data_IF_189752498755
#
_entry.id   IF_189752498755
#
_cell.length_a   1.000
_cell.length_b   1.000
_cell.length_c   1.000
_cell.angle_alpha   90.00
_cell.angle_beta   90.00
_cell.angle_gamma   90.00
#
_symmetry.space_group_name_H-M   'P 1'
#
loop_
_entity.id
_entity.type
_entity.pdbx_description
1 polymer ?
#
# COMPACT_ATOMS: atom_id res chain seq x y z
N UNK A 1 35.26 23.20 17.07
CA UNK A 1 35.29 21.40 17.30
C UNK A 1 33.99 21.18 16.61
N UNK A 2 34.28 20.84 15.45
CA UNK A 2 32.69 20.33 14.36
C UNK A 2 32.85 18.71 14.40
N UNK A 3 31.56 18.34 15.02
CA UNK A 3 31.50 16.91 15.44
C UNK A 3 31.79 16.30 14.17
N UNK A 4 31.74 15.30 14.08
CA UNK A 4 31.83 14.18 12.53
C UNK A 4 30.41 14.34 12.44
N UNK A 5 29.87 13.88 11.56
CA UNK A 5 28.35 13.47 10.56
C UNK A 5 28.67 12.03 11.08
N UNK A 6 27.68 11.55 12.16
CA UNK A 6 27.73 10.21 12.23
C UNK A 6 27.07 9.44 10.60
N UNK A 7 28.26 9.01 10.04
CA UNK A 7 28.14 8.38 8.76
C UNK A 7 27.35 6.96 9.22
N UNK A 8 26.34 7.38 8.07
CA UNK A 8 25.18 6.14 8.60
C UNK A 8 25.51 4.87 9.02
N UNK A 9 25.46 4.04 9.68
CA UNK A 9 25.77 2.71 9.96
C UNK A 9 25.52 1.98 8.94
N UNK A 10 26.07 0.86 8.20
CA UNK A 10 25.73 0.13 7.26
C UNK A 10 24.64 -0.88 7.91
N UNK A 11 23.95 -1.24 8.69
CA UNK A 11 23.35 -1.77 9.10
C UNK A 11 22.16 -1.18 9.16
N UNK A 12 21.96 0.32 9.50
CA UNK A 12 20.60 0.84 9.42
C UNK A 12 20.74 1.13 8.01
N UNK A 13 21.52 1.23 6.91
CA UNK A 13 21.06 1.40 5.77
C UNK A 13 20.64 0.48 4.76
N UNK A 14 21.57 -1.17 5.51
CA UNK A 14 20.15 -1.66 4.82
C UNK A 14 19.30 -1.86 5.32
N UNK A 15 18.28 -1.71 6.51
CA UNK A 15 17.38 -1.89 7.03
C UNK A 15 16.16 -0.93 6.15
N UNK A 16 17.10 0.51 6.10
CA UNK A 16 16.50 1.62 5.62
C UNK A 16 15.51 0.99 3.63
N UNK A 17 16.88 0.36 3.08
CA UNK A 17 16.49 -0.06 1.94
C UNK A 17 15.84 -1.14 1.98
N UNK A 18 15.65 -1.86 2.83
CA UNK A 18 15.35 -3.22 2.93
C UNK A 18 13.72 -2.89 2.76
N UNK A 19 13.26 -1.51 3.62
CA UNK A 19 12.32 -1.45 3.73
C UNK A 19 11.49 -0.30 3.09
N UNK A 20 12.07 0.28 2.09
CA UNK A 20 11.96 1.32 1.17
C UNK A 20 11.89 0.20 -0.34
N UNK A 21 12.59 -0.67 -0.17
CA UNK A 21 13.04 -1.37 -1.19
C UNK A 21 11.69 -2.76 -1.33
N UNK A 22 11.28 -2.96 -0.01
CA UNK A 22 9.49 -3.85 0.15
C UNK A 22 8.48 -3.34 0.08
N UNK A 23 8.35 -1.63 0.29
CA UNK A 23 7.30 -0.53 0.67
C UNK A 23 7.02 -0.55 -1.59
N UNK A 24 8.13 -0.26 -1.80
CA UNK A 24 8.35 0.34 -3.30
C UNK A 24 7.88 -1.21 -4.44
N UNK A 25 8.40 -2.52 -3.44
CA UNK A 25 7.85 -3.67 -4.62
C UNK A 25 6.00 -3.97 -4.27
N UNK A 26 6.01 -4.16 -3.04
CA UNK A 26 4.28 -3.95 -2.66
C UNK A 26 3.52 -3.02 -3.38
N UNK A 27 3.80 -1.52 -3.77
CA UNK A 27 3.26 -0.39 -4.09
C UNK A 27 3.13 -0.87 -6.02
N UNK A 28 4.25 -1.24 -6.59
CA UNK A 28 4.20 -1.34 -7.97
C UNK A 28 3.30 -3.11 -8.00
N UNK A 29 3.67 -4.03 -7.78
CA UNK A 29 2.51 -4.80 -7.29
C UNK A 29 1.25 -4.56 -7.26
N UNK A 30 0.39 -3.48 -5.86
CA UNK A 30 -0.49 -3.03 -5.73
C UNK A 30 -1.16 -2.44 -7.11
N UNK A 31 -0.33 -1.69 -7.89
CA UNK A 31 -0.66 -0.96 -9.31
C UNK A 31 -1.08 -2.29 -9.91
N UNK A 32 -0.39 -3.41 -10.33
CA UNK A 32 -0.92 -4.41 -11.30
C UNK A 32 -2.00 -4.87 -11.43
N UNK A 33 -2.24 -5.38 -9.80
CA UNK A 33 -3.47 -5.82 -9.33
C UNK A 33 -5.19 -4.92 -9.80
N UNK A 34 -4.19 -3.79 -9.11
CA UNK A 34 -5.41 -2.56 -8.77
C UNK A 34 -5.91 -2.62 -10.73
N UNK A 35 -5.25 -2.61 -11.53
CA UNK A 35 -5.44 -2.33 -12.59
C UNK A 35 -6.21 -3.41 -13.51
N UNK A 36 -5.98 -5.08 -12.95
CA UNK A 36 -6.06 -6.07 -13.45
C UNK A 36 -7.90 -6.50 -12.69
N UNK A 37 -8.00 -5.35 -11.63
CA UNK A 37 -9.60 -5.22 -11.38
C UNK A 37 -10.19 -4.83 -11.89
N UNK A 38 -9.41 -3.34 -12.79
CA UNK A 38 -10.56 -2.97 -13.74
C UNK A 38 -10.89 -3.69 -14.68
N UNK A 39 -9.92 -4.49 -15.50
CA UNK A 39 -9.81 -5.64 -16.36
C UNK A 39 -10.86 -6.56 -16.05
N UNK A 40 -10.63 -7.34 -15.06
CA UNK A 40 -11.91 -7.91 -14.90
C UNK A 40 -13.27 -7.89 -14.67
N UNK A 41 -13.39 -6.22 -14.46
CA UNK A 41 -14.53 -5.89 -14.32
C UNK A 41 -15.22 -5.16 -15.24
N UNK A 42 -14.50 -4.35 -16.26
CA UNK A 42 -15.10 -4.48 -17.70
C UNK A 42 -15.24 -5.91 -18.52
N UNK A 43 -14.45 -6.90 -18.46
CA UNK A 43 -14.89 -8.41 -19.03
C UNK A 43 -16.34 -8.49 -18.50
N UNK A 44 -16.70 -8.58 -17.18
CA UNK A 44 -17.86 -9.03 -16.60
C UNK A 44 -19.29 -8.26 -17.25
N UNK A 45 -18.61 -6.66 -17.35
CA UNK A 45 -19.80 -5.94 -18.09
C UNK A 45 -19.72 -6.11 -19.97
N UNK A 46 -18.88 -7.19 -20.51
CA UNK A 46 -19.04 -7.86 -21.53
C UNK A 46 -17.69 -6.79 -22.87
N UNK A 47 -16.84 -5.96 -22.32
CA UNK A 47 -15.66 -5.67 -22.96
C UNK A 47 -14.39 -6.13 -23.25
N UNK A 48 -14.36 -6.29 -24.40
CA UNK A 48 -13.72 -7.49 -25.16
C UNK A 48 -11.89 -6.25 -25.33
N UNK A 49 -12.28 -5.16 -25.62
CA UNK A 49 -10.62 -4.37 -25.83
C UNK A 49 -10.29 -4.27 -24.74
N UNK A 50 -9.60 -4.73 -24.33
CA UNK A 50 -8.70 -4.09 -22.93
C UNK A 50 -7.20 -4.26 -22.77
N UNK A 51 -6.96 -3.38 -22.68
CA UNK A 51 -5.42 -3.36 -22.35
C UNK A 51 -5.23 -2.55 -21.01
N UNK A 52 -4.12 -3.30 -20.24
CA UNK A 52 -3.59 -2.54 -19.12
C UNK A 52 -2.10 -2.28 -19.49
N UNK A 53 -2.09 -1.24 -18.76
CA UNK A 53 -0.75 -0.29 -18.99
C UNK A 53 -0.17 0.01 -17.44
N UNK A 54 0.77 -0.45 -16.92
CA UNK A 54 1.20 -1.14 -15.76
C UNK A 54 2.58 0.70 -15.82
N UNK A 55 2.48 1.30 -14.88
CA UNK A 55 3.86 2.16 -14.73
C UNK A 55 4.19 2.34 -13.10
N UNK A 56 5.38 2.35 -13.43
CA UNK A 56 6.18 2.39 -11.93
C UNK A 56 5.64 3.73 -10.82
N UNK A 57 5.24 4.45 -11.64
CA UNK A 57 5.33 5.96 -11.16
C UNK A 57 3.72 6.47 -11.32
N UNK A 58 2.77 5.42 -10.88
CA UNK A 58 1.28 5.68 -10.44
C UNK A 58 0.91 6.72 -12.14
N UNK A 59 1.07 6.16 -12.98
CA UNK A 59 0.43 6.50 -13.98
C UNK A 59 0.02 4.94 -14.94
N UNK A 60 -0.56 4.15 -14.16
CA UNK A 60 -0.76 3.18 -14.78
C UNK A 60 -2.63 3.14 -15.31
N UNK A 61 -3.06 2.50 -15.85
CA UNK A 61 -4.22 2.64 -16.86
C UNK A 61 -4.87 1.66 -17.63
N UNK A 62 -6.24 1.26 -17.14
CA UNK A 62 -6.55 0.30 -18.27
C UNK A 62 -7.25 1.32 -19.46
N UNK A 63 -6.92 1.11 -20.74
CA UNK A 63 -7.31 1.63 -21.98
C UNK A 63 -8.44 0.65 -22.37
N UNK A 64 -9.44 0.81 -22.52
CA UNK A 64 -10.75 -0.01 -23.29
C UNK A 64 -11.86 0.16 -24.69
N UNK A 65 -12.53 -0.08 -25.14
CA UNK A 65 -13.37 -0.04 -25.90
C UNK A 65 -14.66 0.96 -25.14
N UNK A 66 -15.47 0.65 -26.28
CA UNK A 66 -17.07 1.60 -25.57
C UNK A 66 -17.69 0.57 -24.61
N UNK A 67 -18.10 1.55 -23.64
CA UNK A 67 -19.30 1.00 -22.82
C UNK A 67 -20.12 2.04 -21.85
N UNK A 68 -21.17 1.43 -21.42
CA UNK A 68 -22.14 2.12 -21.35
C UNK A 68 -21.93 2.94 -19.90
N UNK A 69 -22.38 4.17 -19.59
CA UNK A 69 -22.08 4.94 -18.42
C UNK A 69 -21.91 4.42 -16.67
N UNK A 70 -23.61 3.54 -17.05
CA UNK A 70 -23.92 3.28 -15.98
C UNK A 70 -23.01 2.01 -15.18
N UNK A 71 -22.57 1.74 -15.96
CA UNK A 71 -20.89 0.43 -15.44
C UNK A 71 -19.95 1.28 -15.21
N UNK A 72 -19.67 2.24 -15.18
CA UNK A 72 -18.74 3.09 -14.32
C UNK A 72 -18.41 3.26 -12.87
N UNK A 73 -19.53 3.03 -12.20
CA UNK A 73 -19.19 3.17 -10.57
C UNK A 73 -18.12 1.86 -9.99
N UNK A 74 -18.81 1.00 -10.59
CA UNK A 74 -18.91 -0.83 -10.44
C UNK A 74 -17.25 -0.63 -11.49
N UNK A 75 -17.18 -0.28 -12.58
CA UNK A 75 -15.62 -0.34 -13.12
C UNK A 75 -14.94 0.12 -12.11
N UNK A 76 -14.57 1.50 -12.05
CA UNK A 76 -14.11 2.10 -11.29
C UNK A 76 -13.86 1.57 -9.83
N UNK A 77 -14.59 1.03 -8.76
CA UNK A 77 -14.91 0.60 -7.51
C UNK A 77 -13.82 -0.43 -7.70
N UNK A 78 -13.79 -1.38 -9.04
CA UNK A 78 -13.59 -2.60 -8.73
C UNK A 78 -11.66 -2.58 -8.62
N UNK A 79 -10.99 -1.78 -9.81
CA UNK A 79 -9.58 -1.86 -8.96
C UNK A 79 -9.05 -1.51 -7.65
N UNK A 80 -9.52 -0.65 -7.22
CA UNK A 80 -8.63 -0.16 -5.64
C UNK A 80 -9.70 -1.45 -4.94
N UNK A 81 -10.78 -2.34 -4.99
CA UNK A 81 -11.19 -3.36 -4.08
C UNK A 81 -10.79 -4.31 -4.48
N UNK A 82 -10.21 -4.66 -5.67
CA UNK A 82 -9.90 -5.89 -5.87
C UNK A 82 -8.15 -6.34 -5.37
N UNK A 83 -7.09 -5.15 -5.71
CA UNK A 83 -6.09 -4.95 -4.62
C UNK A 83 -6.16 -4.92 -3.31
N UNK A 84 -7.14 -4.23 -2.78
CA UNK A 84 -6.91 -4.29 -1.34
C UNK A 84 -7.70 -5.83 -0.76
N UNK A 85 -8.32 -6.56 -1.62
CA UNK A 85 -8.85 -7.87 -1.61
C UNK A 85 -7.48 -9.23 -1.88
N UNK A 86 -7.04 -8.77 -2.65
CA UNK A 86 -5.83 -9.27 -3.14
C UNK A 86 -4.56 -9.26 -1.98
N UNK A 87 -4.17 -8.42 -1.69
CA UNK A 87 -3.45 -8.03 -1.17
C UNK A 87 -3.59 -8.21 0.99
N UNK A 88 -4.86 -8.32 1.24
CA UNK A 88 -5.20 -8.73 2.64
C UNK A 88 -5.18 -9.90 2.50
N UNK A 89 -5.81 -11.11 1.64
CA UNK A 89 -5.49 -12.40 1.43
C UNK A 89 -3.67 -12.81 1.87
N UNK A 90 -3.17 -12.32 0.56
CA UNK A 90 -1.68 -13.10 0.91
C UNK A 90 -1.27 -12.23 2.41
N UNK A 91 -1.03 -10.88 2.24
CA UNK A 91 -0.60 -10.83 3.59
C UNK A 91 -1.20 -11.48 4.75
N UNK A 92 -1.85 -11.84 4.89
CA UNK A 92 -2.84 -12.41 6.35
C UNK A 92 -2.60 -14.16 5.87
N UNK A 93 -2.11 -14.81 4.93
CA UNK A 93 -1.88 -16.45 4.86
C UNK A 93 -0.43 -16.57 4.94
N UNK A 94 0.54 -14.93 4.87
CA UNK A 94 2.19 -14.82 5.45
C UNK A 94 2.50 -14.95 6.75
N UNK A 95 1.24 -14.04 7.45
CA UNK A 95 1.11 -13.76 8.51
C UNK A 95 1.83 -14.62 9.69
N UNK A 96 1.26 -15.69 9.77
CA UNK A 96 2.38 -16.62 10.57
C UNK A 96 3.68 -17.20 10.35
N UNK A 97 4.09 -17.12 9.19
CA UNK A 97 5.41 -16.94 8.74
C UNK A 97 6.51 -15.84 8.15
N UNK A 98 6.33 -14.83 8.81
CA UNK A 98 7.09 -13.40 8.59
C UNK A 98 8.54 -13.42 8.42
N UNK A 99 8.96 -13.09 7.76
CA UNK A 99 10.09 -12.96 7.44
C UNK A 99 10.58 -11.78 6.59
N UNK A 100 11.86 -11.12 6.97
CA UNK A 100 12.34 -10.28 6.07
C UNK A 100 12.95 -10.38 4.41
N UNK A 101 12.61 -11.92 3.78
CA UNK A 101 12.56 -11.84 2.65
C UNK A 101 11.07 -11.42 2.02
N UNK A 102 10.12 -12.13 3.55
CA UNK A 102 8.78 -11.79 2.39
C UNK A 102 8.19 -10.68 2.80
N UNK A 103 8.61 -9.65 3.78
CA UNK A 103 8.32 -8.27 4.05
C UNK A 103 7.38 -7.87 2.38
N UNK A 104 8.03 -7.41 1.69
CA UNK A 104 7.70 -6.97 0.26
C UNK A 104 5.82 -7.08 0.29
N UNK A 105 5.51 -8.99 0.23
CA UNK A 105 4.25 -9.67 0.12
C UNK A 105 3.66 -9.15 1.50
N UNK A 106 4.16 -9.39 2.97
CA UNK A 106 3.79 -8.59 4.05
C UNK A 106 3.43 -7.55 4.39
N UNK A 107 3.73 -6.32 3.88
CA UNK A 107 3.90 -5.05 3.87
C UNK A 107 2.35 -4.38 2.28
N UNK A 108 2.08 -5.69 1.93
CA UNK A 108 1.50 -5.10 0.62
C UNK A 108 -0.12 -4.77 1.14
N UNK A 109 -0.46 -5.49 2.06
CA UNK A 109 -1.91 -5.14 2.66
C UNK A 109 -2.16 -3.77 3.03
N UNK A 110 -0.72 -3.45 4.01
CA UNK A 110 -1.11 -2.16 4.50
C UNK A 110 -0.84 -1.25 3.61
N UNK A 111 0.43 -1.32 2.07
CA UNK A 111 0.37 -0.62 1.26
C UNK A 111 -0.87 -0.21 0.74
N UNK A 112 -1.66 -1.08 0.26
CA UNK A 112 -2.51 -1.86 -0.69
C UNK A 112 -3.88 -0.12 -0.04
N UNK A 113 -3.73 -0.41 1.56
CA UNK A 113 -5.09 0.23 2.21
C UNK A 113 -4.83 1.60 2.11
N UNK A 114 -3.20 1.83 2.70
CA UNK A 114 -3.29 3.45 2.85
C UNK A 114 -3.14 3.94 0.95
N UNK A 115 -2.81 3.27 0.00
CA UNK A 115 -2.37 3.75 -1.05
C UNK A 115 -3.81 3.90 -1.79
N UNK A 116 -4.83 3.63 -1.49
CA UNK A 116 -5.96 3.30 -1.63
C UNK A 116 -6.91 4.18 -1.17
N UNK A 117 -6.58 4.21 0.11
CA UNK A 117 -7.61 5.38 1.38
C UNK A 117 -7.08 6.71 0.94
N UNK A 118 -5.66 6.77 0.49
CA UNK A 118 -5.37 7.95 0.04
C UNK A 118 -5.85 8.98 -1.44
N UNK A 119 -5.92 7.72 -2.14
CA UNK A 119 -6.51 7.93 -3.16
C UNK A 119 -8.70 7.98 -3.67
N UNK A 120 -9.13 8.19 -2.63
CA UNK A 120 -10.23 8.20 -2.63
C UNK A 120 -10.32 9.57 -2.09
N UNK A 121 -9.56 10.44 -1.17
CA UNK A 121 -9.63 12.00 -1.08
C UNK A 121 -8.92 12.56 -2.03
N UNK A 122 -8.35 12.06 -2.49
CA UNK A 122 -7.57 12.67 -4.19
C UNK A 122 -8.56 12.93 -5.16
N UNK A 123 -9.39 11.57 -4.84
CA UNK A 123 -10.26 11.81 -5.77
C UNK A 123 -11.98 12.69 -5.69
N UNK A 124 -12.25 13.08 -4.33
CA UNK A 124 -12.66 13.86 -3.32
C UNK A 124 -12.49 15.29 -3.96
N UNK A 125 -11.06 15.48 -3.75
CA UNK A 125 -10.63 16.70 -4.06
C UNK A 125 -10.33 17.21 -5.25
N UNK A 126 -10.73 16.10 -6.25
CA UNK A 126 -10.29 16.33 -7.59
C UNK A 126 -11.74 16.44 -8.10
N UNK A 127 -12.67 16.29 -7.66
CA UNK A 127 -14.07 16.64 -8.18
C UNK A 127 -14.27 17.70 -9.19
N UNK A 128 -14.57 17.93 -10.44
CA UNK A 128 -15.32 16.28 -10.78
C UNK A 128 -14.79 15.55 -12.03
N UNK A 129 -13.44 15.35 -12.00
CA UNK A 129 -13.03 14.76 -12.63
C UNK A 129 -13.19 13.39 -12.33
N UNK A 130 -13.39 12.57 -13.54
CA UNK A 130 -13.87 11.00 -13.20
C UNK A 130 -12.81 9.77 -13.60
N UNK A 131 -12.29 10.01 -12.07
CA UNK A 131 -11.04 8.80 -11.79
C UNK A 131 -12.47 7.52 -11.23
N UNK A 132 -11.61 7.12 -10.38
CA UNK A 132 -11.92 5.60 -9.72
C UNK A 132 -12.75 5.74 -8.69
N UNK A 133 -12.80 6.63 -7.60
CA UNK A 133 -13.86 6.98 -7.20
C UNK A 133 -14.66 8.04 -7.10
N UNK A 134 -13.84 8.91 -8.33
CA UNK A 134 -14.80 9.97 -8.85
C UNK A 134 -16.04 9.40 -9.49
N UNK A 135 -15.87 8.22 -10.45
CA UNK A 135 -17.05 7.71 -10.97
C UNK A 135 -17.99 7.32 -10.41
N UNK A 136 -17.47 6.74 -9.23
CA UNK A 136 -18.38 5.82 -7.88
C UNK A 136 -19.42 7.30 -7.27
N UNK A 137 -18.43 8.25 -7.59
CA UNK A 137 -19.64 9.54 -6.69
C UNK A 137 -20.32 10.36 -7.35
N UNK A 138 -19.90 10.44 -8.98
CA UNK A 138 -20.67 11.35 -9.85
C UNK A 138 -21.85 10.60 -10.51
N UNK A 139 -21.44 9.29 -10.96
CA UNK A 139 -22.67 8.32 -11.90
C UNK A 139 -22.71 7.53 -10.98
N UNK A 140 -22.37 7.22 -9.53
CA UNK A 140 -23.17 6.02 -8.82
C UNK A 140 -24.09 6.90 -7.66
N UNK A 141 -23.60 8.21 -8.04
CA UNK A 141 -24.36 9.13 -6.72
C UNK A 141 -24.12 8.97 -5.18
N UNK A 142 -22.78 8.09 -4.84
CA UNK A 142 -22.70 8.39 -3.76
C UNK A 142 -22.06 9.23 -2.81
N UNK A 143 -22.08 9.44 -1.87
CA UNK A 143 -21.79 11.19 -1.31
C UNK A 143 -20.37 11.05 -0.97
N UNK A 144 -20.02 11.96 -1.63
CA UNK A 144 -17.70 12.49 -1.47
C UNK A 144 -17.89 11.80 0.80
N UNK A 145 -19.11 12.21 0.95
CA UNK A 145 -18.78 11.75 2.41
C UNK A 145 -18.72 10.63 3.17
N UNK A 146 -19.39 9.59 2.28
CA UNK A 146 -19.31 8.51 2.50
C UNK A 146 -17.91 7.72 2.26
N UNK A 147 -17.48 7.89 1.11
CA UNK A 147 -15.98 7.60 0.10
C UNK A 147 -14.99 8.43 1.15
N UNK A 148 -15.21 9.33 1.86
CA UNK A 148 -13.86 10.34 3.01
C UNK A 148 -14.16 9.36 4.29
N UNK A 149 -15.28 8.66 4.56
CA UNK A 149 -14.95 7.94 6.10
C UNK A 149 -14.28 6.41 5.17
N UNK A 150 -14.36 5.94 4.43
CA UNK A 150 -13.88 4.75 3.94
C UNK A 150 -12.94 5.03 3.71
N UNK A 151 -11.62 6.16 2.73
CA UNK A 151 -10.97 6.58 2.87
C UNK A 151 -10.05 6.79 4.35
N UNK A 152 -10.98 7.27 5.22
CA UNK A 152 -10.14 7.41 6.36
C UNK A 152 -9.78 5.99 7.11
N UNK A 153 -11.25 5.22 7.62
CA UNK A 153 -11.15 3.17 7.62
C UNK A 153 -9.66 3.33 7.02
N UNK A 154 -9.45 3.20 5.36
CA UNK A 154 -8.64 2.20 4.96
C UNK A 154 -6.99 2.67 5.14
N UNK A 155 -6.74 3.91 5.55
CA UNK A 155 -5.54 4.33 6.10
C UNK A 155 -5.25 4.56 7.54
N UNK A 156 -6.24 4.04 8.19
CA UNK A 156 -5.94 3.85 9.74
C UNK A 156 -5.70 2.02 9.69
N UNK A 157 -6.25 1.01 8.95
CA UNK A 157 -6.11 -0.43 8.81
C UNK A 157 -4.77 -0.15 8.34
N UNK A 158 -4.41 0.44 6.97
CA UNK A 158 -3.26 -0.09 6.80
C UNK A 158 -2.29 0.68 7.12
N UNK A 159 -1.98 1.81 8.23
CA UNK A 159 -1.49 2.43 9.34
C UNK A 159 -1.18 1.08 10.08
N UNK A 160 -2.29 0.41 10.81
CA UNK A 160 -2.05 -0.33 11.57
C UNK A 160 -1.39 -1.71 11.29
N UNK A 161 -1.60 -2.41 9.56
CA UNK A 161 -1.01 -3.34 9.14
C UNK A 161 0.82 -2.93 9.31
N UNK A 162 1.20 -1.73 8.58
CA UNK A 162 2.69 -1.47 8.63
C UNK A 162 3.15 -0.95 10.33
N UNK A 163 2.43 -0.71 11.58
CA UNK A 163 2.69 -0.60 12.62
C UNK A 163 3.20 -1.87 13.13
N UNK A 164 2.32 -2.99 12.69
CA UNK A 164 2.59 -4.80 13.27
C UNK A 164 3.45 -4.99 12.78
N UNK A 165 4.23 -4.36 11.25
CA UNK A 165 4.85 -5.16 10.80
C UNK A 165 6.33 -4.31 11.03
N UNK A 166 6.60 -2.94 11.69
CA UNK A 166 7.74 -2.76 12.30
C UNK A 166 8.37 -3.86 13.31
N UNK A 167 7.55 -4.63 14.54
CA UNK A 167 8.36 -5.54 14.82
C UNK A 167 9.71 -6.23 14.02
N UNK A 168 9.41 -6.40 12.73
CA UNK A 168 10.26 -7.36 11.75
C UNK A 168 11.82 -6.21 11.82
N UNK A 169 11.82 -5.23 12.33
CA UNK A 169 12.84 -4.48 11.39
C UNK A 169 13.93 -4.51 12.89
N UNK A 170 13.36 -5.17 13.69
CA UNK A 170 14.49 -4.41 14.97
C UNK A 170 13.78 -5.77 16.80
N UNK A 171 13.08 -6.64 16.18
CA UNK A 171 12.19 -7.67 17.25
C UNK A 171 11.95 -8.82 16.81
N UNK A 172 12.42 -9.72 18.03
CA UNK A 172 12.49 -11.57 17.34
C UNK A 172 11.45 -11.84 17.63
N UNK A 173 11.16 -13.14 16.45
CA UNK A 173 9.27 -13.71 16.61
C UNK A 173 9.36 -13.97 17.65
N UNK A 174 9.99 -13.92 18.73
CA UNK A 174 9.68 -14.39 20.04
C UNK A 174 9.08 -13.83 20.94
N UNK A 175 9.01 -12.06 20.67
CA UNK A 175 8.70 -10.86 21.28
C UNK A 175 7.23 -10.21 21.62
N UNK A 176 6.95 -10.61 23.00
CA UNK A 176 5.40 -10.34 22.90
C UNK A 176 4.93 -9.03 22.79
N UNK A 177 3.83 -8.97 22.39
CA UNK A 177 3.38 -7.90 22.23
C UNK A 177 2.78 -6.39 23.06
N UNK A 178 3.61 -6.74 23.98
CA UNK A 178 3.28 -5.38 25.04
C UNK A 178 5.04 -4.66 25.42
N UNK A 179 6.08 -5.51 24.81
CA UNK A 179 7.76 -5.41 25.00
C UNK A 179 8.14 -4.01 24.47
N UNK A 180 8.51 -3.19 25.80
CA UNK A 180 8.86 -1.52 25.45
C UNK A 180 10.22 -1.76 24.51
N UNK A 181 10.66 -1.25 23.98
CA UNK A 181 11.38 -1.46 23.06
C UNK A 181 12.44 0.15 23.31
N UNK A 182 13.51 -0.85 23.74
CA UNK A 182 14.44 0.51 24.44
C UNK A 182 15.16 0.81 22.90
N UNK A 183 15.25 2.12 22.63
CA UNK A 183 16.33 2.44 21.27
C UNK A 183 17.35 2.75 21.75
N UNK A 184 18.82 1.55 22.12
CA UNK A 184 19.86 1.84 22.54
C UNK A 184 20.42 2.38 21.17
N UNK A 185 21.02 3.91 21.63
CA UNK A 185 21.77 4.44 20.41
C UNK A 185 23.08 3.92 21.18
N UNK A 186 23.41 2.84 20.62
CA UNK A 186 24.72 1.86 20.97
C UNK A 186 26.08 3.12 20.65
N UNK A 187 26.36 4.16 21.26
CA UNK A 187 27.80 4.23 21.43
C UNK A 187 28.82 3.23 22.24
N UNK A 188 29.65 2.43 20.92
CA UNK A 188 30.45 1.79 21.74
C UNK A 188 31.44 2.46 22.49
N UNK A 189 31.38 2.72 23.50
CA UNK A 189 32.62 3.04 24.82
C UNK A 189 33.67 1.93 24.94
N UNK A 190 34.68 1.55 23.32
CA UNK A 190 35.62 0.69 23.82
C UNK A 190 36.25 0.63 25.39
N UNK A 191 36.04 -0.16 26.20
CA UNK A 191 37.32 -0.04 27.38
C UNK A 191 38.66 0.18 27.18
N UNK A 192 39.40 0.81 26.62
CA UNK A 192 40.80 1.11 27.03
C UNK A 192 40.87 -0.02 28.00
N UNK A 193 41.84 -0.59 28.17
CA UNK A 193 42.94 -1.07 28.99
C UNK A 193 44.08 -0.87 28.96
N UNK A 194 43.84 -0.02 29.95
CA UNK A 194 45.51 0.40 29.91
C UNK A 194 45.93 0.49 31.95
#
# INVERSE_FOLDING_TARGET
MSQPSKILNLSTLKSILLVFGAYTFSYCLGLIFHETGHALAYTIVGVTDIEIHVHPFALSYCSHGYRPTEVLPFTGSMGPLFNVACATIVSLSLWRVRNPKLLPLLMWAGTAYIAEGVAMFIDIAGLPILTDWGKVIIIGGVSPVIIGIMGSIFIIIGSIFMLLLLPLENVSHRDLFWKRYLITTSISVTPTIV
#
